data_IF_225158827523
#
_entry.id   IF_225158827523
#
_cell.length_a   1.000
_cell.length_b   1.000
_cell.length_c   1.000
_cell.angle_alpha   90.00
_cell.angle_beta   90.00
_cell.angle_gamma   90.00
#
_symmetry.space_group_name_H-M   'P 1'
#
loop_
_entity.id
_entity.type
_entity.pdbx_description
1 polymer ?
#
# COMPACT_ATOMS: atom_id res chain seq x y z
N UNK A 1 -22.29 2.91 18.07
CA UNK A 1 -20.64 2.25 18.75
C UNK A 1 -20.63 1.06 16.99
N UNK A 2 -20.14 1.29 16.27
CA UNK A 2 -20.02 0.34 15.39
C UNK A 2 -18.90 -1.13 15.87
N UNK A 3 -19.19 -1.84 16.50
CA UNK A 3 -18.77 -3.04 17.03
C UNK A 3 -17.43 -3.11 15.72
N UNK A 4 -16.00 -3.10 15.88
CA UNK A 4 -15.01 -3.02 15.27
C UNK A 4 -14.58 -4.69 15.64
N UNK A 5 -14.58 -5.27 13.61
CA UNK A 5 -14.50 -6.24 13.30
C UNK A 5 -13.27 -7.04 14.19
N UNK A 6 -13.41 -8.19 15.06
CA UNK A 6 -12.56 -8.77 15.53
C UNK A 6 -11.71 -9.57 14.62
N UNK A 7 -9.83 -9.12 14.84
CA UNK A 7 -9.24 -9.79 13.99
C UNK A 7 -8.20 -10.45 15.04
N UNK A 8 -7.98 -11.60 14.04
CA UNK A 8 -6.22 -12.84 14.72
C UNK A 8 -5.40 -12.55 13.94
N UNK A 9 -4.36 -12.37 15.20
CA UNK A 9 -2.91 -12.20 14.36
C UNK A 9 -2.27 -13.37 14.36
N UNK A 10 -1.88 -13.61 13.12
CA UNK A 10 -1.28 -14.66 12.46
C UNK A 10 0.26 -14.31 11.66
N UNK A 11 1.02 -15.35 12.76
CA UNK A 11 2.72 -15.42 12.14
C UNK A 11 2.61 -15.98 10.64
N UNK A 12 3.47 -14.83 10.04
CA UNK A 12 3.99 -15.62 8.81
C UNK A 12 5.58 -15.82 8.59
N UNK A 13 5.63 -16.75 7.51
CA UNK A 13 6.65 -16.90 6.94
C UNK A 13 8.37 -16.25 7.62
N UNK A 14 7.95 -15.16 7.27
CA UNK A 14 9.45 -14.65 7.13
C UNK A 14 9.70 -13.69 8.74
N UNK A 15 8.78 -14.38 9.95
CA UNK A 15 8.93 -14.01 11.42
C UNK A 15 7.74 -12.74 11.23
N UNK A 16 7.48 -11.78 10.37
CA UNK A 16 6.68 -10.78 10.52
C UNK A 16 5.20 -11.50 11.20
N UNK A 17 4.41 -10.61 11.74
CA UNK A 17 3.01 -10.87 11.86
C UNK A 17 2.14 -9.85 10.46
N UNK A 18 0.51 -10.71 10.42
CA UNK A 18 -0.45 -9.90 9.92
C UNK A 18 -1.77 -10.61 10.54
N UNK A 19 -2.78 -9.59 10.30
CA UNK A 19 -4.07 -9.89 11.18
C UNK A 19 -4.91 -10.44 9.83
N UNK A 20 -6.01 -11.12 10.82
CA UNK A 20 -7.10 -12.01 9.73
C UNK A 20 -8.52 -11.00 10.17
N UNK A 21 -8.83 -10.71 9.56
CA UNK A 21 -10.22 -9.85 9.95
C UNK A 21 -11.52 -11.13 9.29
N UNK A 22 -12.78 -11.08 10.40
CA UNK A 22 -13.34 -12.10 10.10
C UNK A 22 -13.89 -11.54 9.51
N UNK A 23 -14.78 -10.35 8.83
CA UNK A 23 -15.38 -10.00 8.14
C UNK A 23 -15.66 -10.42 6.68
N UNK A 24 -14.12 -10.45 5.90
CA UNK A 24 -13.59 -10.57 4.83
C UNK A 24 -12.74 -12.14 4.66
N UNK A 25 -12.58 -12.55 6.07
CA UNK A 25 -12.29 -14.49 6.31
C UNK A 25 -10.79 -14.04 5.43
N UNK A 26 -10.29 -13.31 5.06
CA UNK A 26 -9.02 -12.99 4.64
C UNK A 26 -7.67 -12.11 5.60
N UNK A 27 -6.34 -12.62 5.13
CA UNK A 27 -5.28 -11.71 5.82
C UNK A 27 -5.44 -10.56 5.35
N UNK A 28 -4.80 -9.65 5.67
CA UNK A 28 -4.28 -8.15 5.21
C UNK A 28 -2.56 -8.04 4.60
N UNK A 29 -2.30 -9.07 4.76
CA UNK A 29 -0.86 -9.87 4.09
C UNK A 29 -0.57 -11.15 3.75
N UNK A 30 0.40 -11.34 2.69
CA UNK A 30 0.54 -12.86 2.56
C UNK A 30 1.18 -13.46 3.76
N UNK A 31 0.29 -14.71 4.09
CA UNK A 31 1.11 -15.45 5.09
C UNK A 31 2.41 -16.11 4.79
N UNK A 32 2.60 -16.02 3.46
CA UNK A 32 4.18 -17.00 3.28
C UNK A 32 5.34 -15.67 3.77
N UNK A 33 4.77 -14.35 3.91
CA UNK A 33 5.95 -13.36 4.77
C UNK A 33 5.28 -11.88 4.57
N UNK A 34 4.73 -10.88 5.23
CA UNK A 34 4.23 -9.58 4.86
C UNK A 34 5.16 -8.63 4.69
N UNK A 35 6.37 -8.77 5.66
CA UNK A 35 7.15 -7.98 5.12
C UNK A 35 8.14 -8.30 3.94
N UNK A 36 8.47 -9.41 3.47
CA UNK A 36 8.93 -9.92 2.44
C UNK A 36 8.16 -9.44 0.99
N UNK A 37 6.85 -9.74 1.27
CA UNK A 37 5.48 -9.34 0.12
C UNK A 37 5.82 -7.93 -0.19
N UNK A 38 5.69 -7.32 0.99
CA UNK A 38 5.49 -5.57 1.18
C UNK A 38 6.59 -5.01 0.27
N UNK A 39 8.27 -5.27 0.76
CA UNK A 39 8.99 -4.48 0.22
C UNK A 39 9.40 -5.02 -1.26
N UNK A 40 9.24 -6.35 -1.79
CA UNK A 40 9.30 -6.77 -3.07
C UNK A 40 8.20 -5.79 -3.70
N UNK A 41 6.92 -6.04 -3.49
CA UNK A 41 5.81 -5.66 -4.37
C UNK A 41 6.12 -3.62 -4.31
N UNK A 42 5.35 -3.36 -2.93
CA UNK A 42 5.60 -2.03 -2.99
C UNK A 42 6.94 -0.86 -2.95
N UNK A 43 7.94 -1.57 -2.14
CA UNK A 43 9.21 -0.92 -2.10
C UNK A 43 9.97 -1.15 -3.71
N UNK A 44 10.28 -2.32 -4.04
CA UNK A 44 11.61 -2.13 -5.06
C UNK A 44 10.63 -2.15 -6.07
N UNK A 45 9.51 -2.67 -6.74
CA UNK A 45 8.92 -2.56 -7.82
C UNK A 45 7.84 -1.28 -7.86
N UNK A 46 7.31 -1.37 -6.95
CA UNK A 46 6.85 0.22 -6.41
C UNK A 46 7.34 1.46 -6.62
N UNK A 47 8.20 1.88 -5.32
CA UNK A 47 9.02 3.00 -5.03
C UNK A 47 10.38 3.14 -5.77
N UNK A 48 11.09 1.73 -5.73
CA UNK A 48 12.12 2.14 -6.30
C UNK A 48 12.36 2.41 -7.85
N UNK A 49 10.90 1.85 -8.25
CA UNK A 49 11.02 1.72 -10.24
C UNK A 49 10.87 3.55 -10.10
N UNK A 50 10.56 4.37 -9.37
CA UNK A 50 10.10 5.91 -10.08
C UNK A 50 11.82 6.56 -9.62
N UNK A 51 11.81 6.78 -10.71
CA UNK A 51 13.66 7.42 -11.18
C UNK A 51 13.53 9.27 -10.23
N UNK A 52 12.38 9.34 -9.46
CA UNK A 52 12.51 10.75 -9.12
C UNK A 52 12.81 10.71 -7.92
N UNK A 53 13.42 12.03 -7.17
CA UNK A 53 14.06 12.16 -6.04
C UNK A 53 12.64 12.35 -5.28
N UNK A 54 11.73 13.66 -5.58
CA UNK A 54 10.42 13.71 -5.40
C UNK A 54 9.67 12.42 -5.51
N UNK A 55 8.59 11.94 -4.88
CA UNK A 55 7.87 11.41 -5.41
C UNK A 55 6.45 11.08 -4.09
N UNK A 56 5.32 11.63 -4.93
CA UNK A 56 4.01 11.60 -4.13
C UNK A 56 3.66 10.01 -4.29
N UNK A 57 3.16 9.38 -3.42
CA UNK A 57 2.61 8.01 -3.18
C UNK A 57 1.17 7.87 -2.58
N UNK A 58 0.61 7.16 -3.74
CA UNK A 58 -0.90 7.08 -2.99
C UNK A 58 -1.53 5.57 -3.08
N UNK A 59 -1.47 5.41 -1.78
CA UNK A 59 -1.81 3.82 -0.86
C UNK A 59 -3.56 3.78 -1.13
N UNK A 60 -4.17 2.56 -1.58
CA UNK A 60 -5.44 2.00 -1.18
C UNK A 60 -5.32 0.99 -0.31
N UNK A 61 -5.92 1.30 0.68
CA UNK A 61 -6.14 0.01 1.46
C UNK A 61 -4.58 0.57 2.52
N UNK A 62 -4.72 1.16 3.45
CA UNK A 62 -3.96 1.25 4.31
C UNK A 62 -3.34 -0.15 5.22
N UNK A 63 -4.84 0.01 5.67
CA UNK A 63 -4.81 -1.12 6.78
C UNK A 63 -3.23 -1.43 7.67
N UNK A 64 -2.58 -1.68 7.69
CA UNK A 64 -1.98 -2.16 8.76
C UNK A 64 -0.59 -1.13 9.24
N UNK A 65 -0.50 -0.71 7.72
CA UNK A 65 0.37 0.78 7.77
C UNK A 65 1.70 0.39 7.69
N UNK A 66 1.98 -1.06 7.51
CA UNK A 66 3.14 -2.09 6.50
C UNK A 66 4.22 -0.93 5.70
N UNK A 67 3.18 -0.99 4.33
CA UNK A 67 3.86 0.01 3.50
C UNK A 67 4.42 1.39 3.59
N UNK A 68 3.91 1.80 4.43
CA UNK A 68 4.08 3.32 4.68
C UNK A 68 5.16 3.54 5.71
N UNK A 69 5.11 2.26 6.98
CA UNK A 69 6.46 2.49 6.99
C UNK A 69 7.38 2.29 6.35
N UNK A 70 7.58 1.16 5.42
CA UNK A 70 8.40 0.77 4.82
C UNK A 70 8.81 1.61 3.86
N UNK A 71 7.99 2.53 3.06
CA UNK A 71 7.92 3.37 2.50
C UNK A 71 8.77 4.96 3.27
N UNK A 72 9.05 5.06 4.28
CA UNK A 72 9.24 6.21 5.57
C UNK A 72 11.32 5.54 5.55
N UNK A 73 11.62 4.03 5.90
CA UNK A 73 12.78 3.41 5.99
C UNK A 73 13.15 3.83 4.52
N UNK A 74 13.05 3.45 3.77
CA UNK A 74 13.83 3.78 2.15
C UNK A 74 13.42 5.14 1.91
N UNK A 75 12.78 6.00 2.31
CA UNK A 75 13.27 7.28 1.77
C UNK A 75 14.46 7.75 2.82
N UNK A 76 14.35 7.33 3.98
CA UNK A 76 15.35 7.44 4.81
C UNK A 76 16.74 7.32 4.29
N UNK A 77 16.84 6.32 3.80
CA UNK A 77 17.97 5.43 3.45
C UNK A 77 18.24 5.75 1.79
N UNK A 78 17.61 6.28 1.33
CA UNK A 78 17.74 6.62 -0.29
C UNK A 78 17.84 7.88 -0.16
N UNK A 79 17.30 9.23 0.88
CA UNK A 79 17.27 10.67 1.14
C UNK A 79 16.75 10.74 0.11
N UNK A 80 15.01 10.09 0.02
CA UNK A 80 14.09 10.85 -0.65
C UNK A 80 13.29 11.66 0.07
N UNK A 81 12.55 12.40 -0.96
CA UNK A 81 11.47 13.46 -0.20
C UNK A 81 9.97 12.97 -0.83
N UNK A 82 9.49 11.90 -0.02
CA UNK A 82 7.89 11.53 -0.09
C UNK A 82 6.43 12.38 0.46
N UNK A 83 5.60 12.27 0.03
CA UNK A 83 4.59 13.14 0.32
C UNK A 83 3.77 11.40 0.08
N UNK A 84 3.21 11.10 1.18
CA UNK A 84 2.40 9.50 1.51
C UNK A 84 1.08 9.87 1.37
N UNK A 85 0.12 9.33 1.00
CA UNK A 85 -1.31 9.70 1.16
C UNK A 85 -1.98 8.11 1.23
N UNK A 86 -2.42 7.83 2.25
CA UNK A 86 -3.35 6.88 1.94
C UNK A 86 -4.54 6.68 2.50
N UNK A 87 -5.57 6.10 1.87
CA UNK A 87 -6.56 5.66 1.86
C UNK A 87 -7.45 4.52 2.62
N UNK A 88 -7.83 4.53 3.48
CA UNK A 88 -8.91 3.27 4.80
C UNK A 88 -9.89 4.03 5.15
N UNK A 89 -10.93 3.32 5.07
CA UNK A 89 -12.21 3.51 5.24
C UNK A 89 -12.64 3.12 6.93
N UNK A 90 -12.04 2.23 7.14
CA UNK A 90 -12.02 1.47 8.30
C UNK A 90 -10.56 0.96 8.94
N UNK A 91 -9.70 1.95 9.59
CA UNK A 91 -8.65 1.48 10.22
C UNK A 91 -8.75 0.92 11.42
N UNK A 92 -7.54 0.26 11.51
CA UNK A 92 -7.26 -0.71 12.37
C UNK A 92 -7.32 -0.27 13.78
N UNK A 93 -7.59 -0.76 15.01
CA UNK A 93 -7.25 0.35 16.11
C UNK A 93 -5.65 -0.40 16.77
N UNK A 94 -5.33 1.06 17.30
CA UNK A 94 -3.88 0.76 17.46
C UNK A 94 -3.39 -0.35 18.59
N UNK A 95 -4.06 -0.35 19.22
CA UNK A 95 -4.19 -1.96 19.87
C UNK A 95 -3.99 -3.04 19.06
N UNK A 96 -4.23 -2.96 17.70
CA UNK A 96 -4.12 -4.36 16.78
C UNK A 96 -2.55 -4.39 15.87
N UNK A 97 -2.30 -2.83 15.97
CA UNK A 97 -1.16 -2.74 15.56
C UNK A 97 0.24 -2.90 16.32
N UNK A 98 -0.21 -2.12 17.40
CA UNK A 98 1.18 -2.58 18.04
C UNK A 98 1.26 -4.29 18.77
N UNK A 99 0.43 -4.98 18.23
CA UNK A 99 0.36 -6.14 18.43
C UNK A 99 1.48 -7.15 17.20
N UNK A 100 1.08 -6.40 16.24
CA UNK A 100 2.02 -6.74 15.08
C UNK A 100 3.81 -6.45 15.58
N UNK A 101 4.09 -5.52 15.98
CA UNK A 101 5.41 -5.27 16.44
C UNK A 101 5.84 -4.65 15.09
N UNK A 102 5.45 -4.06 14.19
CA UNK A 102 6.46 -3.41 13.10
C UNK A 102 7.70 -2.90 12.80
N UNK A 103 7.45 -2.21 14.03
CA UNK A 103 8.90 -1.42 14.38
C UNK A 103 9.83 -2.13 15.09
N UNK A 104 9.84 -3.07 15.68
CA UNK A 104 10.66 -4.07 15.62
C UNK A 104 11.36 -4.87 14.73
N UNK A 105 10.86 -4.59 13.36
CA UNK A 105 11.33 -5.28 12.42
C UNK A 105 12.33 -4.31 11.48
N UNK A 106 12.40 -2.72 11.72
CA UNK A 106 12.86 -1.75 11.38
C UNK A 106 14.33 -1.44 11.91
N UNK A 107 15.13 -1.10 11.00
CA UNK A 107 16.40 0.04 11.89
C UNK A 107 16.35 0.42 12.59
N UNK A 108 15.55 1.10 12.86
CA UNK A 108 15.48 1.98 14.19
C UNK A 108 13.66 1.83 14.86
N UNK A 109 14.03 0.70 15.82
CA UNK A 109 12.59 0.10 16.30
C UNK A 109 12.16 1.18 17.39
N UNK A 110 11.84 1.49 17.95
CA UNK A 110 11.28 3.23 18.78
C UNK A 110 10.47 3.88 18.33
N UNK A 111 11.64 4.32 17.41
CA UNK A 111 11.10 5.44 16.33
C UNK A 111 9.92 4.97 15.11
N UNK A 112 10.32 4.30 14.85
CA UNK A 112 9.59 3.31 13.82
C UNK A 112 7.95 3.06 14.37
N UNK A 113 8.07 2.03 15.41
CA UNK A 113 6.67 1.69 15.75
C UNK A 113 6.19 3.21 16.72
N UNK A 114 6.51 4.41 17.04
CA UNK A 114 6.16 5.50 17.32
C UNK A 114 5.53 6.33 16.20
N UNK A 115 5.99 5.99 15.04
CA UNK A 115 5.87 6.70 13.43
C UNK A 115 4.47 5.57 13.09
N UNK A 116 4.53 4.66 13.46
CA UNK A 116 3.50 3.79 13.05
C UNK A 116 2.38 4.12 13.44
N UNK A 117 2.44 3.94 15.33
CA UNK A 117 0.80 4.79 15.95
C UNK A 117 -0.05 5.63 15.60
N UNK A 118 1.71 7.01 15.63
CA UNK A 118 0.93 8.20 15.00
C UNK A 118 -0.05 8.22 13.41
N UNK A 119 0.75 7.17 12.84
CA UNK A 119 0.07 7.65 11.74
C UNK A 119 -1.60 6.84 11.77
N UNK A 120 -1.60 5.54 12.57
CA UNK A 120 -2.95 5.68 13.00
C UNK A 120 -3.90 5.94 13.65
N UNK A 121 -3.71 6.82 14.24
CA UNK A 121 -4.34 7.80 14.91
C UNK A 121 -4.92 9.01 14.34
N UNK A 122 -4.38 8.94 13.27
CA UNK A 122 -4.78 10.21 12.07
C UNK A 122 -3.64 11.32 12.15
N UNK A 123 -2.60 10.98 13.17
CA UNK A 123 -1.94 12.63 13.25
C UNK A 123 -0.88 12.39 11.67
N UNK A 124 -1.25 13.97 11.57
CA UNK A 124 -0.34 14.65 9.92
C UNK A 124 1.10 14.36 10.34
N UNK A 125 1.75 13.17 10.19
CA UNK A 125 3.18 12.75 10.53
C UNK A 125 4.26 13.63 9.46
N UNK A 126 4.67 14.69 10.01
CA UNK A 126 6.44 14.78 8.79
C UNK A 126 7.44 14.83 10.00
N UNK A 127 8.43 14.25 9.27
CA UNK A 127 10.04 14.36 8.79
C UNK A 127 10.40 15.33 8.13
N UNK A 128 10.33 16.37 8.84
CA UNK A 128 10.62 17.75 7.71
C UNK A 128 11.92 17.12 6.20
N UNK A 129 11.62 17.42 5.44
CA UNK A 129 12.48 17.72 4.34
C UNK A 129 12.52 16.00 3.89
N UNK A 130 11.90 14.80 4.50
CA UNK A 130 12.04 13.75 3.75
C UNK A 130 10.56 12.70 3.64
N UNK A 131 9.59 12.86 4.93
CA UNK A 131 8.37 12.05 4.68
C UNK A 131 7.44 13.02 5.75
N UNK A 132 5.61 13.70 4.29
CA UNK A 132 5.10 14.03 4.91
C UNK A 132 4.05 13.10 4.35
N UNK A 133 3.35 12.11 6.29
CA UNK A 133 1.95 11.26 5.41
C UNK A 133 0.90 12.12 6.22
N UNK A 134 -0.22 11.93 5.58
CA UNK A 134 -1.80 12.00 5.76
C UNK A 134 -2.77 10.31 5.49
N UNK A 135 -3.09 9.94 6.69
CA UNK A 135 -4.56 9.15 6.34
C UNK A 135 -5.93 9.56 6.36
N UNK A 136 -6.28 9.48 4.84
CA UNK A 136 -7.52 9.70 4.37
C UNK A 136 -8.81 8.55 5.13
N UNK A 137 -9.45 8.93 5.80
CA UNK A 137 -10.80 7.99 6.31
C UNK A 137 -11.58 7.83 5.27
N UNK A 138 -11.37 7.62 3.83
CA UNK A 138 -12.40 7.78 2.76
C UNK A 138 -11.82 6.54 1.74
N UNK A 139 -12.89 6.36 0.90
CA UNK A 139 -13.24 5.34 -0.18
C UNK A 139 -12.23 5.89 -1.50
N UNK A 140 -11.87 5.16 -2.16
CA UNK A 140 -11.06 5.43 -3.83
C UNK A 140 -12.12 6.12 -4.35
N UNK A 141 -13.02 5.81 -4.46
CA UNK A 141 -14.55 6.57 -5.14
C UNK A 141 -14.70 7.94 -4.93
N UNK A 142 -14.19 8.57 -3.25
CA UNK A 142 -14.25 9.55 -2.81
C UNK A 142 -12.76 10.43 -2.83
N UNK A 143 -11.97 9.59 -3.78
CA UNK A 143 -10.07 10.37 -3.81
C UNK A 143 -10.99 12.58 -4.15
N UNK A 144 -10.42 12.59 -3.27
CA UNK A 144 -10.44 14.15 -3.09
C UNK A 144 -9.66 14.85 -4.82
N UNK A 145 -9.80 16.28 -4.88
CA UNK A 145 -9.05 16.54 -5.58
C UNK A 145 -7.85 16.85 -4.92
N UNK A 146 -6.74 16.14 -5.62
CA UNK A 146 -5.56 16.11 -5.10
C UNK A 146 -4.31 16.96 -6.07
N UNK A 147 -2.86 17.03 -5.65
CA UNK A 147 -1.90 17.08 -6.39
C UNK A 147 -1.73 15.93 -7.40
N UNK A 148 -1.26 15.44 -8.50
CA UNK A 148 -1.23 13.84 -9.17
C UNK A 148 -0.23 13.54 -8.63
N UNK A 149 -0.28 12.02 -8.59
CA UNK A 149 0.40 11.10 -7.96
C UNK A 149 1.90 10.10 -8.51
N UNK A 150 2.79 10.05 -8.40
CA UNK A 150 3.89 9.39 -9.27
C UNK A 150 3.55 7.74 -8.73
N UNK A 151 2.98 7.22 -7.48
CA UNK A 151 3.59 6.12 -7.52
C UNK A 151 1.95 5.55 -6.55
N UNK A 152 1.11 4.54 -7.19
CA UNK A 152 -0.09 4.68 -6.83
C UNK A 152 0.64 2.92 -6.04
N UNK A 153 0.41 2.46 -4.80
CA UNK A 153 0.57 1.15 -4.26
C UNK A 153 -1.31 0.52 -3.80
N UNK A 154 -1.36 -0.12 -4.95
CA UNK A 154 -2.66 -0.71 -4.99
C UNK A 154 -3.11 -1.95 -4.48
N UNK A 155 -3.41 -1.74 -2.95
CA UNK A 155 -3.14 -3.13 -1.79
C UNK A 155 -4.54 -3.71 -1.48
N UNK A 156 -5.71 -3.34 -2.20
CA UNK A 156 -7.29 -3.92 -2.08
C UNK A 156 -6.63 -5.64 -1.49
N UNK A 157 -7.82 -6.45 -0.62
CA UNK A 157 -8.32 -7.50 -0.90
C UNK A 157 -8.20 -7.58 -1.77
N UNK A 158 -7.39 -9.20 -2.33
CA UNK A 158 -7.86 -10.02 -3.27
C UNK A 158 -9.17 -10.01 -4.09
N UNK A 159 -8.93 -10.33 -5.53
CA UNK A 159 -10.76 -10.09 -6.20
C UNK A 159 -11.51 -11.23 -6.08
N UNK A 160 -10.90 -12.14 -5.35
CA UNK A 160 -11.87 -13.25 -5.15
C UNK A 160 -12.59 -12.91 -3.75
N UNK A 161 -11.88 -12.06 -2.68
CA UNK A 161 -12.31 -11.52 -1.51
C UNK A 161 -13.37 -10.15 -1.34
N UNK A 162 -12.78 -9.11 -2.28
CA UNK A 162 -13.28 -8.17 -2.20
C UNK A 162 -13.49 -7.14 -3.93
N UNK A 163 -14.16 -8.04 -4.81
CA UNK A 163 -14.39 -7.74 -6.62
C UNK A 163 -14.48 -6.49 -6.92
N UNK A 164 -15.44 -5.59 -5.94
CA UNK A 164 -15.58 -4.34 -6.24
C UNK A 164 -14.28 -3.56 -5.96
N UNK A 165 -14.05 -3.51 -5.63
CA UNK A 165 -12.38 -2.98 -5.72
C UNK A 165 -11.40 -3.13 -7.16
N UNK A 166 -11.41 -3.85 -7.64
CA UNK A 166 -11.04 -4.41 -8.74
C UNK A 166 -11.76 -4.32 -10.01
N UNK A 167 -12.23 -3.03 -9.86
CA UNK A 167 -13.67 -2.63 -11.49
C UNK A 167 -13.18 -1.36 -12.07
N UNK A 168 -13.18 -1.46 -13.35
CA UNK A 168 -12.69 -1.13 -14.32
C UNK A 168 -12.71 1.11 -13.91
N UNK A 169 -13.95 1.46 -12.79
CA UNK A 169 -14.53 2.93 -12.34
C UNK A 169 -12.99 2.62 -11.54
N UNK A 170 -12.81 2.22 -10.90
CA UNK A 170 -11.94 1.98 -9.58
C UNK A 170 -10.46 2.72 -10.19
N UNK A 171 -9.87 1.64 -11.48
CA UNK A 171 -8.77 2.08 -12.16
C UNK A 171 -8.56 3.35 -12.79
N UNK A 172 -9.85 4.10 -13.17
CA UNK A 172 -10.18 5.41 -14.12
C UNK A 172 -9.84 6.33 -13.04
N UNK A 173 -10.25 6.18 -12.13
CA UNK A 173 -9.67 6.73 -10.84
C UNK A 173 -8.30 7.24 -10.89
N UNK A 174 -7.74 5.89 -10.40
CA UNK A 174 -6.16 6.03 -10.33
C UNK A 174 -5.67 6.04 -11.29
N UNK A 175 -6.17 5.57 -12.64
CA UNK A 175 -5.57 6.33 -13.72
C UNK A 175 -5.22 7.67 -14.33
N UNK A 176 -6.35 8.68 -14.04
CA UNK A 176 -6.38 9.94 -13.54
C UNK A 176 -5.51 10.58 -12.44
N UNK A 177 -5.28 10.31 -11.55
CA UNK A 177 -4.63 10.71 -10.62
C UNK A 177 -3.23 10.17 -10.35
N UNK A 178 -2.43 9.63 -11.05
CA UNK A 178 -1.21 9.05 -11.93
C UNK A 178 -0.73 10.32 -12.61
N UNK A 179 0.21 10.94 -12.63
CA UNK A 179 1.04 11.71 -13.93
C UNK A 179 1.41 10.15 -15.09
N UNK A 180 1.88 11.72 -16.51
CA UNK A 180 2.04 10.92 -17.30
C UNK A 180 3.95 10.07 -17.09
N UNK A 181 3.52 9.08 -17.35
CA UNK A 181 4.79 8.19 -16.50
C UNK A 181 4.60 7.61 -15.57
N UNK A 182 4.25 7.52 -14.25
CA UNK A 182 3.92 7.37 -13.34
C UNK A 182 3.15 5.98 -12.97
N UNK A 183 3.08 5.32 -11.87
CA UNK A 183 2.85 3.76 -12.42
C UNK A 183 2.00 3.54 -10.70
N UNK A 184 0.88 2.22 -11.17
CA UNK A 184 0.45 1.70 -10.10
C UNK A 184 1.36 0.39 -10.01
N UNK A 185 0.90 -0.26 -9.03
CA UNK A 185 1.87 -1.43 -8.23
C UNK A 185 0.62 -2.35 -7.46
N UNK A 186 0.73 -3.74 -7.94
CA UNK A 186 -0.28 -4.65 -7.15
C UNK A 186 0.11 -5.96 -6.93
N UNK A 187 -0.05 -6.96 -6.02
CA UNK A 187 0.22 -8.18 -5.83
C UNK A 187 -0.19 -9.09 -6.78
N UNK A 188 -1.44 -8.42 -7.23
CA UNK A 188 -2.33 -9.11 -8.10
C UNK A 188 -2.06 -9.82 -9.35
N UNK A 189 -1.86 -10.83 -9.78
CA UNK A 189 -1.83 -11.42 -11.25
C UNK A 189 -3.22 -11.62 -12.19
N UNK A 190 -4.06 -11.47 -11.06
CA UNK A 190 -5.54 -11.97 -12.53
C UNK A 190 -5.26 -11.61 -13.78
N UNK A 191 -5.04 -12.92 -14.61
CA UNK A 191 -5.35 -11.84 -16.52
C UNK A 191 -6.63 -11.18 -16.71
N UNK A 192 -7.96 -11.54 -16.02
CA UNK A 192 -8.66 -10.32 -16.06
C UNK A 192 -8.36 -9.20 -15.29
N UNK A 193 -7.82 -8.61 -14.06
CA UNK A 193 -7.28 -7.25 -14.03
C UNK A 193 -5.89 -6.43 -14.71
N UNK A 194 -5.36 -7.70 -15.43
CA UNK A 194 -4.85 -7.04 -16.04
C UNK A 194 -5.34 -6.62 -17.75
N UNK A 195 -6.31 -7.43 -18.31
CA UNK A 195 -6.97 -6.75 -19.44
C UNK A 195 -7.37 -5.93 -19.23
N UNK A 196 -8.23 -5.86 -17.87
CA UNK A 196 -9.20 -4.26 -17.41
C UNK A 196 -8.04 -3.05 -17.11
N UNK A 197 -7.06 -2.98 -17.03
CA UNK A 197 -6.00 -2.19 -17.34
C UNK A 197 -5.86 -1.73 -17.99
N UNK A 198 -5.31 -2.64 -19.46
CA UNK A 198 -4.85 -1.98 -20.56
C UNK A 198 -6.23 -1.74 -21.12
N UNK A 199 -7.33 -1.64 -20.95
CA UNK A 199 -8.66 -1.27 -21.40
C UNK A 199 -8.86 0.41 -21.29
N UNK A 200 -8.16 0.69 -20.24
CA UNK A 200 -8.18 2.10 -19.99
C UNK A 200 -7.22 2.90 -20.35
N UNK A 201 -5.99 1.91 -20.91
CA UNK A 201 -4.91 2.60 -21.48
C UNK A 201 -3.79 2.53 -20.46
N UNK A 202 -3.63 1.54 -19.86
CA UNK A 202 -1.95 1.84 -18.40
C UNK A 202 -1.22 0.45 -19.97
N UNK A 203 0.11 1.20 -19.77
CA UNK A 203 0.73 -0.12 -20.39
C UNK A 203 1.23 -1.49 -19.48
N UNK A 204 1.11 -2.47 -19.11
CA UNK A 204 0.96 -3.42 -17.89
C UNK A 204 2.08 -4.34 -18.50
N UNK A 205 2.81 -4.77 -17.26
CA UNK A 205 3.69 -5.97 -17.60
C UNK A 205 3.60 -6.39 -16.39
N UNK A 206 3.92 -7.55 -16.57
CA UNK A 206 4.27 -9.24 -15.56
C UNK A 206 5.51 -9.21 -15.27
N UNK A 207 5.83 -8.84 -13.89
CA UNK A 207 6.88 -8.90 -13.08
C UNK A 207 6.69 -10.21 -12.50
N UNK A 208 7.99 -11.07 -11.78
CA UNK A 208 8.05 -11.87 -10.85
C UNK A 208 7.48 -11.21 -9.54
N UNK A 209 6.73 -12.32 -9.03
CA UNK A 209 5.93 -12.33 -8.21
C UNK A 209 7.03 -12.37 -6.75
N UNK A 210 6.33 -11.89 -5.65
CA UNK A 210 7.39 -12.19 -4.11
C UNK A 210 6.87 -13.68 -3.88
N UNK A 211 7.65 -14.53 -3.19
CA UNK A 211 7.72 -15.91 -2.65
C UNK A 211 6.36 -16.36 -2.50
N UNK A 212 6.13 -17.46 -3.15
CA UNK A 212 4.37 -18.11 -2.76
C UNK A 212 3.50 -17.47 -4.14
N UNK A 213 4.30 -16.62 -5.15
CA UNK A 213 3.30 -16.08 -6.15
C UNK A 213 4.06 -16.30 -7.34
N UNK A 214 3.61 -16.34 -8.24
CA UNK A 214 4.39 -16.60 -10.09
C UNK A 214 4.57 -14.83 -10.61
N UNK A 215 3.68 -14.21 -10.77
CA UNK A 215 3.84 -12.62 -10.82
C UNK A 215 2.80 -12.14 -10.36
N UNK A 216 3.44 -10.85 -10.41
CA UNK A 216 2.70 -9.73 -9.87
C UNK A 216 2.44 -8.42 -11.06
N UNK A 217 1.82 -7.73 -10.77
CA UNK A 217 1.35 -6.76 -12.00
C UNK A 217 2.03 -5.34 -11.30
N UNK A 218 2.66 -4.61 -12.45
CA UNK A 218 2.78 -3.13 -12.70
C UNK A 218 2.35 -2.53 -13.64
N UNK A 219 1.41 -1.38 -13.85
CA UNK A 219 0.83 -0.34 -14.42
C UNK A 219 0.71 0.95 -15.15
N UNK A 220 1.70 0.97 -16.08
CA UNK A 220 2.13 2.74 -16.04
C UNK A 220 1.32 3.13 -16.94
N UNK A 221 1.04 4.11 -16.66
CA UNK A 221 0.22 5.29 -17.22
C UNK A 221 1.43 5.75 -18.60
N UNK A 222 1.01 6.04 -19.87
CA UNK A 222 1.85 6.37 -20.49
C UNK A 222 2.73 7.67 -20.39
N UNK A 223 3.64 8.03 -20.45
CA UNK A 223 3.92 9.29 -20.74
C UNK A 223 3.71 10.25 -22.13
N UNK A 224 3.73 11.46 -21.73
CA UNK A 224 3.75 12.49 -23.04
C UNK A 224 4.72 12.28 -23.61
#
# INVERSE_FOLDING_TARGET
MLEQDPVELIATGDGSFTVRGRSWNACYHSQHGALTESRHVFIRHGLDACPRPRIHVLEVGFGTGLNALLTLEQALKRSLRIRYTALEPNPLPEAVIQQLAYGMLMTEPDRAEGFLCAMHRGDRGRLPGCFEFELLHQRVQELPLMEPVDVVYFDAFAPSTQPEMWSADIFRILYSALVPGGHLVTFCSKGQVRRDLQAIGFEVERLPGPPGKREMLRARRPGE
#
